data_IF_431096207652
#
_entry.id   IF_431096207652
#
_cell.length_a   1.000
_cell.length_b   1.000
_cell.length_c   1.000
_cell.angle_alpha   90.00
_cell.angle_beta   90.00
_cell.angle_gamma   90.00
#
_symmetry.space_group_name_H-M   'P 1'
#
loop_
_entity.id
_entity.type
_entity.pdbx_description
1 polymer ?
#
# COMPACT_ATOMS: atom_id res chain seq x y z
N UNK A 1 -10.39 -8.24 -1.67
CA UNK A 1 -9.03 -8.36 -2.44
C UNK A 1 -8.93 -8.65 -3.51
N UNK A 2 -8.29 -8.88 -4.73
CA UNK A 2 -8.09 -9.79 -5.23
C UNK A 2 -7.49 -10.99 -4.67
N UNK A 3 -8.07 -12.02 -5.32
CA UNK A 3 -6.76 -13.40 -5.10
C UNK A 3 -5.20 -13.23 -5.50
N UNK A 4 -3.95 -13.68 -5.29
CA UNK A 4 -3.13 -14.01 -5.18
C UNK A 4 -2.39 -11.88 -5.37
N UNK A 5 -3.24 -10.88 -5.28
CA UNK A 5 -2.40 -9.78 -4.72
C UNK A 5 -2.13 -9.36 -3.32
N UNK A 6 -0.90 -8.38 -3.44
CA UNK A 6 -0.60 -7.95 -2.33
C UNK A 6 -2.07 -7.30 -1.61
N UNK A 7 -1.97 -7.02 -0.23
CA UNK A 7 -3.31 -6.92 0.50
C UNK A 7 -2.67 -5.05 1.15
N UNK A 8 -1.40 -5.16 0.95
CA UNK A 8 -0.80 -3.64 1.40
C UNK A 8 0.55 -3.79 1.08
N UNK A 9 1.44 -2.57 1.52
CA UNK A 9 2.67 -2.25 1.29
C UNK A 9 3.71 -1.47 2.16
N UNK A 10 4.98 -2.32 2.55
CA UNK A 10 5.93 -1.71 3.62
C UNK A 10 6.42 -0.51 2.98
N UNK A 11 6.73 0.35 3.84
CA UNK A 11 7.42 1.48 3.59
C UNK A 11 8.24 1.54 4.72
N UNK A 12 9.56 2.00 4.27
CA UNK A 12 10.95 2.82 5.67
C UNK A 12 10.56 3.54 6.40
N UNK A 13 10.38 3.74 7.71
CA UNK A 13 10.42 4.89 8.26
C UNK A 13 11.14 6.13 7.08
N UNK A 14 12.40 6.28 6.55
CA UNK A 14 13.09 6.94 6.45
C UNK A 14 12.36 7.45 4.97
N UNK A 15 11.63 7.11 4.34
CA UNK A 15 10.96 7.20 3.14
C UNK A 15 9.57 8.03 3.17
N UNK A 16 9.11 7.66 4.66
CA UNK A 16 7.57 8.60 5.13
C UNK A 16 7.93 9.51 5.55
N UNK A 17 9.28 9.72 6.61
CA UNK A 17 9.92 10.93 7.06
C UNK A 17 10.27 11.59 6.22
N UNK A 18 11.08 11.32 4.91
CA UNK A 18 11.39 12.10 4.06
C UNK A 18 10.32 13.03 3.13
N UNK A 19 9.16 12.70 2.72
CA UNK A 19 8.23 13.17 2.58
C UNK A 19 7.12 14.14 3.29
N UNK A 20 7.11 13.42 4.65
CA UNK A 20 6.84 14.16 5.59
C UNK A 20 7.58 15.53 6.39
N UNK A 21 8.76 15.52 5.94
CA UNK A 21 10.01 16.54 5.74
C UNK A 21 9.90 17.54 5.07
N UNK A 22 9.24 17.49 3.90
CA UNK A 22 8.79 18.63 2.78
C UNK A 22 7.84 19.35 3.37
N UNK A 23 8.50 20.52 3.16
CA UNK A 23 8.22 22.46 4.13
C UNK A 23 6.62 22.15 3.98
N UNK A 24 6.07 21.72 2.28
CA UNK A 24 4.97 22.05 2.38
C UNK A 24 4.05 20.82 1.85
N UNK A 25 4.57 20.21 2.76
CA UNK A 25 3.70 18.65 3.10
C UNK A 25 2.74 18.84 3.89
N UNK A 26 1.43 18.82 3.92
CA UNK A 26 0.49 18.63 4.81
C UNK A 26 -0.41 17.09 5.35
N UNK A 27 0.09 16.01 4.42
CA UNK A 27 -0.50 14.81 4.73
C UNK A 27 0.20 13.63 3.39
N UNK A 28 -0.06 12.79 3.22
CA UNK A 28 0.37 11.79 2.59
C UNK A 28 -1.19 10.96 1.55
N UNK A 29 -1.27 10.76 0.58
CA UNK A 29 -2.03 9.89 -0.75
C UNK A 29 -0.94 9.00 -0.69
N UNK A 30 -2.23 7.76 -0.94
CA UNK A 30 -1.96 6.68 -1.33
C UNK A 30 -2.70 5.88 -2.36
N UNK A 31 -1.84 5.35 -3.67
CA UNK A 31 -2.27 5.18 -4.95
C UNK A 31 -2.37 3.52 -5.17
N UNK A 32 -2.79 2.79 -5.64
CA UNK A 32 -2.55 1.40 -6.20
C UNK A 32 -2.33 1.01 -7.83
N UNK A 33 -0.93 1.34 -7.37
CA UNK A 33 -0.25 0.91 -9.27
C UNK A 33 -0.62 -0.29 -9.14
N UNK A 34 0.23 -0.87 -10.73
CA UNK A 34 0.83 -1.93 -11.21
C UNK A 34 1.95 -2.11 -11.52
N UNK A 35 2.42 -2.98 -11.04
CA UNK A 35 3.87 -3.30 -12.34
C UNK A 35 3.41 -4.20 -13.38
N UNK A 36 4.75 -4.50 -14.20
CA UNK A 36 4.40 -4.81 -15.82
C UNK A 36 3.57 -6.21 -15.43
N UNK A 37 3.93 -7.15 -14.41
CA UNK A 37 3.48 -8.25 -14.39
C UNK A 37 2.15 -8.37 -13.55
N UNK A 38 1.60 -6.78 -13.65
CA UNK A 38 0.22 -7.03 -13.06
C UNK A 38 -0.02 -6.70 -11.64
N UNK A 39 0.81 -7.34 -11.19
CA UNK A 39 1.27 -7.40 -9.42
C UNK A 39 0.72 -5.72 -9.31
N UNK A 40 0.06 -5.34 -7.86
CA UNK A 40 -0.30 -4.33 -7.40
C UNK A 40 0.93 -3.76 -6.98
N UNK A 41 1.11 -2.35 -6.83
CA UNK A 41 1.81 -1.70 -6.25
C UNK A 41 1.48 -0.74 -4.88
N UNK A 42 1.33 -0.46 -4.05
CA UNK A 42 1.45 0.82 -3.47
C UNK A 42 2.60 2.18 -4.13
N UNK A 43 1.91 2.99 -3.95
CA UNK A 43 2.67 4.54 -4.35
C UNK A 43 2.10 5.77 -3.19
N UNK A 44 3.22 6.35 -2.85
CA UNK A 44 2.57 7.13 -1.19
C UNK A 44 3.44 8.62 -1.92
N UNK A 45 2.50 9.74 -1.96
CA UNK A 45 3.31 10.98 -2.76
C UNK A 45 2.68 12.09 -1.46
N UNK A 46 3.45 13.31 -1.49
CA UNK A 46 2.97 14.06 -0.31
C UNK A 46 2.07 14.98 -1.18
N UNK A 47 0.94 15.28 0.15
CA UNK A 47 -0.01 16.43 -0.47
C UNK A 47 0.14 17.72 -0.16
N UNK A 48 0.17 19.16 -1.32
CA UNK A 48 0.38 19.83 -0.47
C UNK A 48 -0.67 20.47 0.36
N UNK A 49 -0.78 21.87 0.88
CA UNK A 49 -2.09 22.72 1.41
C UNK A 49 -3.04 22.86 1.14
N UNK A 50 -2.90 22.88 -0.82
CA UNK A 50 -4.19 23.32 -1.59
C UNK A 50 -4.77 21.38 -1.69
N UNK A 51 -4.53 20.57 -1.41
CA UNK A 51 -4.93 18.65 -1.70
C UNK A 51 -4.07 17.97 -2.65
N UNK A 52 -3.42 19.02 -3.47
CA UNK A 52 -2.15 18.42 -4.73
C UNK A 52 -1.40 17.40 -4.58
N UNK A 53 -1.16 16.60 -5.44
CA UNK A 53 0.13 15.94 -4.79
C UNK A 53 1.22 16.87 -6.09
N UNK A 54 2.59 16.70 -5.22
CA UNK A 54 3.99 17.20 -5.03
C UNK A 54 4.60 16.01 -6.00
N UNK A 55 4.24 16.17 -7.41
CA UNK A 55 5.16 15.28 -8.72
C UNK A 55 5.85 15.68 -8.84
N UNK A 56 6.90 16.69 -8.10
CA UNK A 56 8.16 17.16 -8.45
C UNK A 56 9.39 16.94 -7.03
N UNK A 57 9.14 16.11 -6.18
CA UNK A 57 9.24 15.69 -4.95
C UNK A 57 9.92 14.28 -4.48
N UNK A 58 9.83 13.93 -3.45
CA UNK A 58 10.58 12.97 -2.97
C UNK A 58 9.03 12.04 -3.31
N UNK A 59 8.93 10.92 -3.88
CA UNK A 59 8.16 9.56 -3.52
C UNK A 59 8.50 8.62 -3.09
N UNK A 60 7.13 7.83 -2.48
CA UNK A 60 7.32 6.36 -2.09
C UNK A 60 7.02 5.26 -3.20
N UNK A 61 7.44 4.88 -3.79
CA UNK A 61 7.43 4.30 -5.03
C UNK A 61 7.62 2.47 -5.08
N UNK A 62 8.37 2.11 -4.36
CA UNK A 62 9.52 0.91 -3.94
C UNK A 62 8.10 0.14 -2.89
N UNK A 63 7.01 0.19 -2.84
CA UNK A 63 6.64 -0.67 -1.15
C UNK A 63 6.83 -1.99 -1.42
N UNK A 64 7.16 -2.70 -0.57
CA UNK A 64 7.09 -4.30 -0.40
C UNK A 64 6.03 -4.82 -0.16
N UNK A 65 5.49 -5.54 -1.34
CA UNK A 65 4.48 -6.14 -1.04
C UNK A 65 4.39 -6.61 -0.36
N UNK A 66 2.83 -7.03 0.61
CA UNK A 66 2.38 -7.94 2.29
C UNK A 66 1.15 -8.25 1.43
N UNK A 67 1.17 -9.75 1.36
CA UNK A 67 2.02 -10.90 1.31
C UNK A 67 2.92 -10.75 -0.49
N UNK A 68 3.64 -11.14 -0.34
CA UNK A 68 4.39 -12.27 0.41
C UNK A 68 5.15 -11.55 1.96
N UNK A 69 5.94 -10.86 1.56
CA UNK A 69 7.20 -9.91 2.99
C UNK A 69 6.46 -9.22 3.83
N UNK A 70 5.63 -9.97 4.82
CA UNK A 70 4.92 -9.56 5.67
C UNK A 70 5.67 -9.82 6.88
N UNK A 71 5.29 -9.30 8.24
CA UNK A 71 5.97 -9.51 9.36
C UNK A 71 5.14 -10.33 10.00
N UNK A 72 4.76 -10.68 11.38
CA UNK A 72 4.06 -11.75 12.00
C UNK A 72 2.68 -11.78 10.85
N UNK A 73 2.43 -12.80 11.01
CA UNK A 73 0.18 -13.51 10.33
C UNK A 73 -0.66 -12.57 11.51
N UNK A 74 -1.13 -11.67 10.47
CA UNK A 74 -2.51 -11.17 11.53
C UNK A 74 -3.65 -11.05 10.42
N UNK A 75 -4.57 -10.44 10.90
CA UNK A 75 -5.90 -10.48 10.18
C UNK A 75 -5.98 -9.30 8.72
N UNK A 76 -4.56 -8.53 8.97
CA UNK A 76 -4.98 -7.49 7.63
C UNK A 76 -3.77 -8.52 6.67
N UNK A 77 -2.96 -9.25 7.20
CA UNK A 77 -1.59 -9.69 6.13
C UNK A 77 -1.94 -11.26 5.69
N UNK A 78 -2.43 -12.46 6.47
CA UNK A 78 -3.01 -13.50 6.39
C UNK A 78 -4.21 -13.49 6.40
N UNK A 79 -5.34 -13.14 6.60
CA UNK A 79 -6.40 -12.89 6.70
C UNK A 79 -6.97 -13.77 7.83
N UNK A 80 -8.05 -13.83 8.90
CA UNK A 80 -8.65 -15.03 9.32
C UNK A 80 -8.94 -16.07 8.35
N UNK A 81 -8.21 -17.52 8.43
CA UNK A 81 -8.54 -18.92 8.31
C UNK A 81 -9.32 -19.24 9.28
N UNK A 82 -10.59 -18.50 9.03
CA UNK A 82 -11.92 -19.50 10.04
C UNK A 82 -11.98 -20.73 10.10
N UNK A 83 -11.32 -21.82 10.73
CA UNK A 83 -11.67 -23.08 10.67
C UNK A 83 -12.95 -23.32 10.48
N UNK A 84 -13.52 -23.78 9.26
CA UNK A 84 -15.00 -24.34 9.42
C UNK A 84 -16.02 -23.94 8.16
N UNK A 85 -15.45 -22.05 7.38
CA UNK A 85 -16.30 -21.94 6.11
C UNK A 85 -15.14 -21.83 5.35
N UNK A 86 -15.20 -22.64 4.06
CA UNK A 86 -14.91 -21.74 3.06
C UNK A 86 -16.22 -20.93 2.77
N UNK A 87 -16.36 -19.57 2.16
CA UNK A 87 -17.25 -18.35 1.64
C UNK A 87 -16.68 -18.49 0.53
N UNK A 88 -17.01 -19.49 -0.30
CA UNK A 88 -17.64 -20.15 -1.65
C UNK A 88 -18.96 -19.40 -2.01
N UNK A 89 -18.62 -17.77 -2.61
CA UNK A 89 -20.01 -17.00 -2.75
C UNK A 89 -18.75 -16.38 -4.32
N UNK A 90 -19.21 -17.32 -5.46
CA UNK A 90 -20.17 -17.15 -6.48
C UNK A 90 -20.46 -15.77 -6.97
N UNK A 91 -20.48 -15.71 -8.42
CA UNK A 91 -21.05 -14.98 -9.28
C UNK A 91 -22.38 -14.41 -8.67
N UNK A 92 -22.54 -13.38 -8.99
CA UNK A 92 -23.13 -12.05 -10.07
C UNK A 92 -22.73 -11.09 -9.87
#
# INVERSE_FOLDING_TARGET
MQPGQPKGGFFGKQAVQRLLDHPECVGLRFFFGAHKDGKRAVVGMCVDKFGAEMFHGPAMELSIGCPPYCGIPNLLNHGIAVKGKTLSGSTV
#
